data_IF_214957238647
#
_entry.id   IF_214957238647
#
_cell.length_a   1.000
_cell.length_b   1.000
_cell.length_c   1.000
_cell.angle_alpha   90.00
_cell.angle_beta   90.00
_cell.angle_gamma   90.00
#
_symmetry.space_group_name_H-M   'P 1'
#
loop_
_entity.id
_entity.type
_entity.pdbx_description
1 polymer ?
#
# COMPACT_ATOMS: atom_id res chain seq x y z
N UNK A 1 -20.93 13.46 9.17
CA UNK A 1 -20.50 13.58 7.57
C UNK A 1 -19.75 15.28 7.64
N UNK A 2 -18.74 15.43 7.01
CA UNK A 2 -17.79 16.10 7.53
C UNK A 2 -17.37 17.46 6.35
N UNK A 3 -19.34 17.68 6.75
CA UNK A 3 -19.92 18.49 5.68
C UNK A 3 -19.51 20.26 5.97
N UNK A 4 -19.14 20.53 6.73
CA UNK A 4 -18.80 22.21 6.87
C UNK A 4 -17.27 22.46 7.05
N UNK A 5 -16.15 21.47 6.75
CA UNK A 5 -14.71 22.02 6.23
C UNK A 5 -14.61 21.83 5.07
N UNK A 6 -14.08 23.12 4.61
CA UNK A 6 -13.61 23.43 3.10
C UNK A 6 -12.31 22.39 2.83
N UNK A 7 -12.67 21.18 1.88
CA UNK A 7 -11.55 20.13 1.45
C UNK A 7 -10.58 20.28 0.19
N UNK A 8 -9.78 21.35 0.67
CA UNK A 8 -8.77 21.30 -0.58
C UNK A 8 -7.87 20.17 -1.63
N UNK A 9 -6.89 19.83 -0.50
CA UNK A 9 -6.35 18.35 -0.50
C UNK A 9 -6.27 17.13 0.09
N UNK A 10 -6.41 16.03 0.03
CA UNK A 10 -6.83 15.00 0.68
C UNK A 10 -5.80 13.88 0.37
N UNK A 11 -4.56 13.33 1.13
CA UNK A 11 -3.85 12.10 1.04
C UNK A 11 -4.26 11.05 1.21
N UNK A 12 -3.76 10.19 0.43
CA UNK A 12 -4.58 8.84 0.26
C UNK A 12 -3.33 7.87 0.36
N UNK A 13 -3.16 7.09 0.74
CA UNK A 13 -2.41 5.74 0.72
C UNK A 13 -2.75 4.97 -0.14
N UNK A 14 -1.93 4.13 -1.03
CA UNK A 14 -2.04 3.42 -2.16
C UNK A 14 -3.20 2.26 -2.14
N UNK A 15 -3.45 1.87 -1.01
CA UNK A 15 -3.89 0.41 -0.54
C UNK A 15 -5.15 0.83 -1.19
N UNK A 16 -5.62 0.00 -1.97
CA UNK A 16 -7.13 -0.24 -2.61
C UNK A 16 -8.16 0.19 -1.28
N UNK A 17 -8.50 -0.01 -0.25
CA UNK A 17 -9.42 -0.23 0.29
C UNK A 17 -9.53 0.97 1.11
N UNK A 18 -8.10 2.19 0.67
CA UNK A 18 -7.91 2.91 1.60
C UNK A 18 -8.67 3.93 0.46
N UNK A 19 -8.52 4.26 -0.61
CA UNK A 19 -8.77 4.73 -2.11
C UNK A 19 -10.48 4.57 -1.88
N UNK A 20 -11.01 3.69 -2.20
CA UNK A 20 -12.40 3.24 -1.63
C UNK A 20 -13.00 3.73 -0.74
N UNK A 21 -12.04 3.81 0.32
CA UNK A 21 -12.82 4.38 1.43
C UNK A 21 -12.76 6.19 1.53
N UNK A 22 -11.70 6.56 1.02
CA UNK A 22 -12.03 7.98 0.86
C UNK A 22 -12.80 8.23 -0.20
N UNK A 23 -13.10 7.76 -1.88
CA UNK A 23 -13.83 8.24 -2.51
C UNK A 23 -15.58 7.76 -2.35
N UNK A 24 -15.31 6.84 -1.16
CA UNK A 24 -17.19 6.77 -0.83
C UNK A 24 -17.13 7.83 0.30
N UNK A 25 -16.83 8.37 0.71
CA UNK A 25 -16.89 9.74 1.91
C UNK A 25 -16.81 10.98 1.13
N UNK A 26 -16.42 11.15 -0.08
CA UNK A 26 -16.33 12.42 -0.94
C UNK A 26 -16.71 12.59 -1.94
N UNK A 27 -16.88 11.09 -2.41
CA UNK A 27 -17.96 11.68 -3.92
C UNK A 27 -19.15 12.12 -4.38
N UNK A 28 -20.05 12.12 -2.63
CA UNK A 28 -21.09 12.92 -2.77
C UNK A 28 -20.98 14.56 -2.50
N UNK A 29 -19.78 14.73 -2.47
CA UNK A 29 -19.54 16.10 -1.87
C UNK A 29 -19.93 17.35 -2.68
N UNK A 30 -20.20 18.34 -2.98
CA UNK A 30 -20.52 19.58 -4.25
C UNK A 30 -19.41 19.64 -4.98
N UNK A 31 -18.05 19.79 -4.07
CA UNK A 31 -16.77 20.59 -3.91
C UNK A 31 -16.00 19.48 -4.55
N UNK A 32 -16.66 17.63 -4.58
CA UNK A 32 -15.35 16.79 -4.93
C UNK A 32 -14.57 16.83 -6.08
N UNK A 33 -15.32 17.20 -7.29
CA UNK A 33 -14.53 18.02 -8.47
C UNK A 33 -13.10 18.98 -8.39
N UNK A 34 -13.07 19.53 -7.43
CA UNK A 34 -12.33 20.61 -7.05
C UNK A 34 -11.49 20.03 -6.10
N UNK A 35 -11.35 19.04 -5.29
CA UNK A 35 -10.87 18.29 -4.18
C UNK A 35 -9.37 17.63 -5.09
N UNK A 36 -8.17 18.17 -4.24
CA UNK A 36 -6.87 17.52 -5.24
C UNK A 36 -6.60 15.84 -4.18
N UNK A 37 -6.61 14.96 -4.85
CA UNK A 37 -6.51 14.05 -4.08
C UNK A 37 -4.86 13.68 -4.50
N UNK A 38 -4.06 13.23 -3.64
CA UNK A 38 -2.26 12.75 -3.53
C UNK A 38 -2.54 11.23 -3.22
N UNK A 39 -2.01 10.40 -4.10
CA UNK A 39 -1.93 8.59 -3.53
C UNK A 39 -0.22 9.13 -2.79
N UNK A 40 -0.21 8.81 -1.64
CA UNK A 40 1.37 8.84 -0.67
C UNK A 40 1.53 7.24 -0.45
N UNK A 41 2.99 7.15 -1.53
CA UNK A 41 2.79 5.44 -0.42
C UNK A 41 3.26 5.27 1.03
N UNK A 42 4.05 6.64 1.74
CA UNK A 42 4.60 6.52 3.12
C UNK A 42 3.08 6.31 3.82
N UNK A 43 1.76 6.75 3.61
CA UNK A 43 0.41 6.63 3.99
C UNK A 43 -0.15 4.87 4.42
N UNK A 44 0.93 4.12 3.52
CA UNK A 44 0.52 2.66 3.79
C UNK A 44 0.32 2.24 5.44
N UNK A 45 -0.46 1.23 5.73
CA UNK A 45 -0.27 0.59 6.93
C UNK A 45 1.09 -0.33 6.47
N UNK A 46 2.02 -0.46 7.80
CA UNK A 46 2.72 -1.66 7.75
C UNK A 46 2.63 -3.07 7.25
N UNK A 47 3.85 -4.11 6.77
CA UNK A 47 3.07 -4.79 6.05
C UNK A 47 2.96 -6.31 6.90
N UNK A 48 1.52 -6.22 7.67
CA UNK A 48 1.16 -7.64 8.60
C UNK A 48 0.38 -8.41 8.24
N UNK A 49 -0.39 -8.31 6.98
CA UNK A 49 -1.50 -8.92 6.38
C UNK A 49 -1.17 -8.80 5.03
N UNK A 50 -1.72 -9.83 4.01
CA UNK A 50 -1.55 -9.60 2.83
C UNK A 50 -2.73 -8.84 1.95
N UNK A 51 -3.89 -8.43 2.81
CA UNK A 51 -4.27 -6.96 2.70
C UNK A 51 -3.39 -6.04 2.48
N UNK A 52 -2.25 -5.53 3.01
CA UNK A 52 -1.29 -4.41 2.86
C UNK A 52 -0.43 -4.35 2.31
N UNK A 53 -0.06 -5.63 1.15
CA UNK A 53 0.65 -5.71 0.35
C UNK A 53 -0.02 -4.93 -0.82
N UNK A 54 0.50 -3.52 -1.54
CA UNK A 54 0.15 -2.78 -2.30
C UNK A 54 -0.01 -3.16 -3.64
N UNK A 55 -0.81 -3.00 -4.97
CA UNK A 55 -0.83 -3.24 -6.15
C UNK A 55 0.49 -2.59 -6.58
N UNK A 56 0.25 -2.61 -8.10
CA UNK A 56 2.25 -2.05 -8.33
C UNK A 56 1.48 -0.58 -8.84
N UNK A 57 3.03 0.39 -8.94
CA UNK A 57 2.48 1.74 -9.30
C UNK A 57 1.36 1.97 -10.48
N UNK A 58 1.92 1.49 -11.47
CA UNK A 58 0.66 1.35 -12.79
C UNK A 58 -0.78 1.17 -12.26
N UNK A 59 -0.80 -0.08 -12.09
CA UNK A 59 -2.14 -0.26 -10.80
C UNK A 59 -2.89 0.27 -10.40
N UNK A 60 -1.86 0.59 -9.21
CA UNK A 60 -2.68 2.09 -8.33
C UNK A 60 -2.71 3.15 -9.08
N UNK A 61 -2.28 3.74 -9.95
CA UNK A 61 -2.09 5.26 -10.64
C UNK A 61 -3.76 4.67 -11.60
N UNK A 62 -3.71 3.87 -11.98
CA UNK A 62 -4.82 3.27 -13.37
C UNK A 62 -5.90 3.42 -12.32
N UNK A 63 -5.81 3.05 -10.80
CA UNK A 63 -7.21 2.80 -9.91
C UNK A 63 -7.75 4.50 -9.74
N UNK A 64 -6.99 4.70 -9.35
CA UNK A 64 -6.68 6.17 -8.50
C UNK A 64 -7.22 7.02 -9.52
N UNK A 65 -7.08 7.05 -10.81
CA UNK A 65 -7.40 7.86 -12.02
C UNK A 65 -8.69 7.79 -11.77
N UNK A 66 -9.19 6.42 -11.81
CA UNK A 66 -10.80 6.24 -11.86
C UNK A 66 -11.17 6.57 -10.51
N UNK A 67 -10.96 6.93 -9.49
CA UNK A 67 -11.91 7.11 -8.49
C UNK A 67 -11.99 8.95 -8.49
N UNK A 68 -10.60 9.53 -8.49
CA UNK A 68 -10.40 11.02 -8.30
C UNK A 68 -10.41 11.69 -9.68
N UNK A 69 -11.09 12.86 -9.61
CA UNK A 69 -11.39 13.56 -11.05
C UNK A 69 -9.37 14.52 -10.89
N UNK A 70 -9.03 14.85 -10.22
CA UNK A 70 -7.81 15.67 -9.99
C UNK A 70 -6.92 14.63 -9.03
N UNK A 71 -6.08 13.93 -9.44
CA UNK A 71 -5.27 12.76 -8.24
C UNK A 71 -3.53 12.79 -8.77
N UNK A 72 -3.05 13.28 -8.10
CA UNK A 72 -1.24 13.45 -8.27
C UNK A 72 -1.06 11.96 -7.74
N UNK A 73 -0.11 11.00 -8.67
CA UNK A 73 -0.11 9.68 -8.68
C UNK A 73 1.72 9.62 -8.39
N UNK A 74 2.46 10.61 -8.85
CA UNK A 74 3.50 10.30 -9.31
C UNK A 74 4.77 11.16 -8.60
N UNK A 75 4.07 12.15 -7.85
CA UNK A 75 5.01 13.13 -7.01
C UNK A 75 5.65 12.60 -5.87
N UNK A 76 5.20 12.23 -5.12
CA UNK A 76 5.65 10.80 -4.20
C UNK A 76 6.35 9.55 -4.39
N UNK A 77 5.87 9.67 -5.43
CA UNK A 77 6.65 8.07 -5.40
C UNK A 77 7.96 8.22 -6.31
N UNK A 78 8.06 9.53 -6.97
CA UNK A 78 9.58 9.80 -7.28
C UNK A 78 10.65 9.99 -6.94
N UNK A 79 10.20 9.81 -5.24
CA UNK A 79 11.35 9.10 -4.71
C UNK A 79 11.88 7.69 -4.14
N UNK A 80 11.42 7.01 -5.01
CA UNK A 80 11.53 5.38 -4.98
C UNK A 80 12.52 5.24 -6.02
N UNK A 81 13.30 4.31 -6.05
CA UNK A 81 14.33 4.01 -7.01
C UNK A 81 13.75 2.86 -7.98
N UNK A 82 12.71 1.84 -7.50
CA UNK A 82 11.94 1.33 -8.20
C UNK A 82 10.26 1.69 -7.76
N UNK A 83 9.57 2.56 -8.29
CA UNK A 83 8.05 2.74 -8.28
C UNK A 83 7.54 1.21 -8.20
N UNK A 84 7.91 0.11 -8.83
CA UNK A 84 6.81 -0.94 -8.44
C UNK A 84 7.01 -1.33 -7.54
N UNK A 85 8.18 -1.08 -6.78
CA UNK A 85 8.56 -1.97 -5.34
C UNK A 85 8.54 -0.82 -4.14
N UNK A 86 8.16 0.02 -4.22
CA UNK A 86 8.28 1.20 -3.20
C UNK A 86 7.98 0.73 -1.90
N UNK A 87 7.00 -0.51 -1.61
CA UNK A 87 6.50 -1.08 -0.81
C UNK A 87 7.53 -1.98 0.35
N UNK A 88 8.51 -2.50 -0.69
CA UNK A 88 9.99 -3.62 -0.32
C UNK A 88 10.74 -2.33 0.11
N UNK A 89 11.06 -0.99 -0.45
CA UNK A 89 11.98 0.11 -0.23
C UNK A 89 11.64 0.49 0.87
N UNK A 90 10.70 1.01 0.96
CA UNK A 90 10.42 1.42 2.70
C UNK A 90 10.53 1.07 4.03
N UNK A 91 10.42 -0.56 3.52
CA UNK A 91 10.52 -1.42 5.25
C UNK A 91 11.89 -1.65 4.95
N UNK A 92 12.99 -0.84 4.10
CA UNK A 92 14.21 -0.45 4.69
C UNK A 92 14.19 0.37 6.23
N UNK A 93 13.62 1.25 5.89
CA UNK A 93 13.24 2.19 7.30
C UNK A 93 12.70 1.49 8.83
N UNK A 94 11.60 0.19 8.65
CA UNK A 94 10.98 -0.42 9.06
C UNK A 94 11.63 -1.44 9.82
N UNK A 95 11.80 -2.46 8.87
CA UNK A 95 12.72 -4.00 9.34
C UNK A 95 13.10 -3.92 7.95
N UNK A 96 14.50 -3.77 7.95
CA UNK A 96 16.19 -3.48 7.19
C UNK A 96 16.37 -5.48 6.76
N UNK A 97 15.60 -6.01 8.06
CA UNK A 97 15.66 -7.92 7.92
C UNK A 97 14.59 -8.66 7.20
N UNK A 98 13.82 -8.28 7.31
CA UNK A 98 12.05 -8.39 6.69
C UNK A 98 12.68 -8.05 4.44
N UNK A 99 13.22 -7.08 4.66
CA UNK A 99 13.42 -6.45 3.15
C UNK A 99 14.33 -7.49 2.92
N UNK A 100 15.98 -7.51 3.58
CA UNK A 100 16.83 -8.09 2.53
C UNK A 100 15.76 -9.80 2.18
N UNK A 101 14.99 -10.60 3.16
CA UNK A 101 14.49 -11.70 2.81
C UNK A 101 13.22 -11.59 1.95
N UNK A 102 13.26 -10.85 1.72
CA UNK A 102 11.87 -10.16 0.75
C UNK A 102 13.33 -10.38 -0.25
N UNK A 103 13.84 -9.34 -0.18
CA UNK A 103 14.82 -9.01 -2.15
C UNK A 103 15.24 -10.79 -2.53
N UNK A 104 15.99 -11.25 -1.15
CA UNK A 104 17.03 -13.13 -1.33
C UNK A 104 15.77 -13.86 -2.08
N UNK A 105 14.18 -13.77 -1.43
CA UNK A 105 13.25 -14.61 -2.23
C UNK A 105 13.21 -14.00 -3.60
N UNK A 106 13.07 -12.93 -3.85
CA UNK A 106 12.85 -12.61 -5.49
C UNK A 106 13.55 -12.42 -6.16
N UNK A 107 14.93 -12.64 -5.49
CA UNK A 107 16.10 -13.75 -6.52
C UNK A 107 16.00 -14.78 -7.07
N UNK A 108 15.50 -15.69 -5.85
CA UNK A 108 15.41 -17.15 -5.73
C UNK A 108 14.51 -17.72 -6.87
N UNK A 109 13.11 -16.72 -6.78
CA UNK A 109 12.34 -16.72 -7.79
C UNK A 109 11.39 -15.83 -8.56
N UNK A 110 12.40 -15.58 -9.48
CA UNK A 110 12.05 -14.03 -10.45
C UNK A 110 10.77 -14.84 -11.32
N UNK A 111 10.30 -15.81 -11.34
CA UNK A 111 8.95 -16.04 -12.20
C UNK A 111 7.55 -15.71 -11.12
N UNK A 112 7.91 -15.53 -10.12
CA UNK A 112 6.66 -15.11 -8.87
C UNK A 112 7.06 -13.32 -9.11
N UNK A 113 5.63 -13.23 -8.87
CA UNK A 113 5.19 -11.42 -8.76
C UNK A 113 5.92 -10.86 -7.64
N UNK A 114 6.72 -9.67 -7.74
CA UNK A 114 7.04 -9.19 -5.95
C UNK A 114 5.75 -9.57 -5.51
N UNK A 115 4.81 -9.07 -5.17
CA UNK A 115 3.67 -9.80 -4.49
C UNK A 115 3.38 -11.39 -3.93
N UNK A 116 3.71 -11.99 -4.95
CA UNK A 116 3.63 -13.34 -4.33
C UNK A 116 4.93 -13.99 -3.26
N UNK A 117 5.87 -13.18 -3.93
CA UNK A 117 7.11 -13.39 -3.57
C UNK A 117 7.02 -12.80 -1.75
N UNK A 118 6.52 -11.57 -1.49
CA UNK A 118 6.12 -11.26 -0.27
C UNK A 118 5.23 -11.70 0.59
N UNK A 119 4.26 -12.24 -0.24
CA UNK A 119 3.25 -12.91 0.91
C UNK A 119 3.70 -14.97 0.83
N UNK A 120 4.78 -15.34 0.13
CA UNK A 120 5.41 -16.71 0.49
C UNK A 120 6.14 -16.24 2.12
N UNK A 121 6.57 -15.26 2.35
CA UNK A 121 7.59 -14.86 3.45
C UNK A 121 6.50 -14.09 4.51
N UNK A 122 5.53 -13.50 4.55
CA UNK A 122 4.43 -13.10 5.32
C UNK A 122 4.10 -14.36 5.99
N UNK A 123 3.83 -15.58 5.27
CA UNK A 123 3.38 -16.40 5.93
C UNK A 123 4.41 -17.27 6.68
N UNK A 124 5.67 -16.87 6.67
CA UNK A 124 6.78 -17.44 7.65
C UNK A 124 7.67 -16.82 8.17
N UNK A 125 7.71 -15.29 7.72
CA UNK A 125 8.84 -14.34 9.21
C UNK A 125 7.84 -13.15 9.89
N UNK A 126 7.13 -12.56 9.19
CA UNK A 126 6.42 -11.93 9.62
C UNK A 126 6.36 -11.87 10.86
N UNK A 127 6.77 -11.14 12.13
CA UNK A 127 6.10 -10.88 13.31
C UNK A 127 4.71 -9.99 13.41
N UNK A 128 4.22 -11.06 14.52
CA UNK A 128 2.82 -10.28 14.80
C UNK A 128 1.45 -10.64 13.61
N UNK A 129 1.77 -11.00 12.46
CA UNK A 129 1.40 -11.06 11.22
C UNK A 129 0.15 -12.56 11.52
N UNK A 130 -1.49 -12.16 11.32
CA UNK A 130 -2.11 -12.98 11.40
C UNK A 130 -1.85 -14.82 10.95
N UNK A 131 -1.02 -14.61 9.68
CA UNK A 131 -1.19 -15.66 8.89
C UNK A 131 0.47 -15.94 9.50
N UNK A 132 1.18 -15.43 10.11
CA UNK A 132 2.25 -15.93 10.35
C UNK A 132 2.35 -17.55 10.67
N UNK A 133 3.78 -18.41 10.53
CA UNK A 133 3.47 -19.18 11.32
C UNK A 133 3.80 -19.77 13.19
N UNK A 134 4.64 -18.58 13.40
CA UNK A 134 4.77 -18.42 14.65
C UNK A 134 2.78 -18.19 15.23
N UNK A 135 2.21 -17.27 15.32
CA UNK A 135 1.36 -16.97 15.70
C UNK A 135 0.44 -18.16 15.11
N UNK A 136 0.26 -18.89 14.05
CA UNK A 136 -0.26 -19.96 13.97
C UNK A 136 -0.21 -21.11 15.40
N UNK A 137 1.09 -21.27 15.26
CA UNK A 137 1.63 -22.32 16.25
C UNK A 137 1.33 -21.91 17.90
N UNK A 138 1.41 -20.74 18.17
CA UNK A 138 0.86 -20.15 19.52
C UNK A 138 -0.48 -19.57 20.08
N UNK A 139 -1.60 -20.12 19.05
CA UNK A 139 -2.95 -20.04 18.59
C UNK A 139 -3.48 -21.83 19.09
N UNK A 140 -2.50 -22.47 18.39
CA UNK A 140 -2.65 -24.25 18.52
C UNK A 140 -2.32 -24.53 20.18
N UNK A 141 -1.87 -23.81 20.81
CA UNK A 141 -1.17 -24.08 22.52
C UNK A 141 -2.22 -24.02 23.14
#
# INVERSE_FOLDING_TARGET
>A
MLASQDLHCVIVSPLRRAMQTAYLLLKDRPDFKQINFIVNPLCREHLHTSGDVPSTHAQTASYARKLFPRVDTESCFARFANRELFYVEDLAHEDAQTQTLIMDQMQADPEKSPAENCFALMTQVLPDCMESARNKLARAQ
#
